data_IF_137742054562
#
_entry.id   IF_137742054562
#
_cell.length_a   1.000
_cell.length_b   1.000
_cell.length_c   1.000
_cell.angle_alpha   90.00
_cell.angle_beta   90.00
_cell.angle_gamma   90.00
#
_symmetry.space_group_name_H-M   'P 1'
#
loop_
_entity.id
_entity.type
_entity.pdbx_description
1 polymer ?
#
# COMPACT_ATOMS: atom_id res chain seq x y z
N UNK A 1 48.86 -29.74 26.26
CA UNK A 1 47.60 -28.57 25.15
C UNK A 1 46.99 -28.07 26.55
N UNK A 2 46.64 -27.08 26.92
CA UNK A 2 45.47 -26.07 27.68
C UNK A 2 44.77 -25.71 27.39
N UNK A 3 43.06 -26.14 27.04
CA UNK A 3 42.75 -25.66 26.61
C UNK A 3 41.68 -24.86 26.98
N UNK A 4 41.94 -23.30 27.08
CA UNK A 4 41.30 -22.29 27.29
C UNK A 4 39.72 -21.59 26.77
N UNK A 5 38.79 -21.93 27.45
CA UNK A 5 37.79 -21.32 27.13
C UNK A 5 36.97 -20.43 28.47
N UNK A 6 38.08 -19.57 28.52
CA UNK A 6 36.66 -18.42 29.91
C UNK A 6 35.26 -18.12 28.35
N UNK A 7 34.06 -18.79 28.93
CA UNK A 7 33.40 -18.38 28.37
C UNK A 7 32.81 -17.06 29.00
N UNK A 8 32.44 -16.06 27.53
CA UNK A 8 32.13 -14.69 28.05
C UNK A 8 30.34 -15.57 28.48
N UNK A 9 30.34 -14.71 29.70
CA UNK A 9 29.12 -14.80 30.69
C UNK A 9 28.11 -13.90 29.75
N UNK A 10 27.45 -14.25 29.66
CA UNK A 10 25.76 -14.26 29.03
C UNK A 10 25.50 -12.62 29.69
N UNK A 11 25.44 -11.41 29.07
CA UNK A 11 24.71 -10.15 30.07
C UNK A 11 23.09 -10.44 29.40
N UNK A 12 22.50 -10.64 30.66
CA UNK A 12 21.16 -10.37 31.09
C UNK A 12 20.75 -8.61 30.79
N UNK A 13 20.82 -8.01 29.85
CA UNK A 13 20.21 -7.05 29.43
C UNK A 13 18.93 -7.00 30.01
N UNK A 14 18.00 -6.15 31.25
CA UNK A 14 16.87 -5.95 31.95
C UNK A 14 16.14 -5.47 30.65
N UNK A 15 15.24 -5.96 30.05
CA UNK A 15 14.70 -5.23 28.64
C UNK A 15 13.50 -4.50 29.62
N UNK A 16 13.10 -4.45 30.52
CA UNK A 16 12.24 -3.57 31.18
C UNK A 16 13.35 -2.51 31.77
N UNK A 17 12.61 -0.94 30.96
CA UNK A 17 13.21 -0.10 31.21
C UNK A 17 13.47 0.73 32.49
N UNK A 18 14.17 1.15 33.08
CA UNK A 18 13.81 1.99 34.35
C UNK A 18 12.70 3.23 34.69
N UNK A 19 11.62 3.16 34.96
CA UNK A 19 10.28 3.91 35.03
C UNK A 19 10.82 5.10 35.79
N UNK A 20 11.29 4.79 36.76
CA UNK A 20 11.81 5.56 37.82
C UNK A 20 12.42 6.36 37.38
N UNK A 21 13.88 6.30 36.24
CA UNK A 21 14.60 6.82 35.81
C UNK A 21 14.30 7.52 35.03
N UNK A 22 13.41 7.42 34.32
CA UNK A 22 12.47 8.03 33.35
C UNK A 22 11.53 9.28 34.00
N UNK A 23 10.80 8.82 34.77
CA UNK A 23 10.10 10.26 35.69
C UNK A 23 11.02 11.05 36.17
N UNK A 24 12.38 10.81 36.65
CA UNK A 24 13.38 11.61 37.21
C UNK A 24 13.59 12.77 35.94
N UNK A 25 14.00 11.63 34.68
CA UNK A 25 14.30 12.66 33.77
C UNK A 25 13.16 13.86 33.36
N UNK A 26 12.01 13.23 33.17
CA UNK A 26 10.40 14.14 32.85
C UNK A 26 10.34 15.12 33.53
N UNK A 27 10.69 14.87 35.02
CA UNK A 27 10.44 16.10 35.84
C UNK A 27 11.49 16.91 35.82
N UNK A 28 12.76 16.94 35.40
CA UNK A 28 13.95 17.74 35.70
C UNK A 28 13.99 18.52 34.30
N UNK A 29 12.73 18.39 32.86
CA UNK A 29 13.08 18.80 31.80
C UNK A 29 12.64 20.33 31.98
N UNK A 30 13.45 21.34 31.91
CA UNK A 30 12.87 23.00 31.17
C UNK A 30 12.28 23.13 30.86
N UNK A 31 10.91 23.75 31.40
CA UNK A 31 10.02 24.54 30.78
C UNK A 31 10.47 25.49 29.63
N UNK A 32 9.91 25.12 28.54
CA UNK A 32 10.17 26.10 27.33
C UNK A 32 9.52 27.45 27.71
N UNK A 33 10.32 28.67 27.77
CA UNK A 33 10.54 29.61 27.66
C UNK A 33 9.43 30.57 27.08
N UNK A 34 8.47 29.71 26.09
CA UNK A 34 7.13 30.25 25.24
C UNK A 34 6.90 29.25 25.55
N UNK A 35 5.35 29.30 26.38
CA UNK A 35 4.60 28.44 26.01
C UNK A 35 4.36 28.02 24.43
N UNK A 36 3.41 27.20 24.44
CA UNK A 36 2.80 26.39 22.96
C UNK A 36 2.09 27.57 22.72
N UNK A 37 2.50 28.23 21.78
CA UNK A 37 1.03 28.90 20.99
C UNK A 37 0.00 28.18 19.94
N UNK A 38 -1.37 28.12 20.84
CA UNK A 38 -2.44 27.79 20.29
C UNK A 38 -2.64 27.63 18.26
N UNK A 39 -2.27 26.71 18.19
CA UNK A 39 -2.55 26.55 16.14
C UNK A 39 -3.86 26.73 15.84
N UNK A 40 -3.73 27.80 15.05
CA UNK A 40 -4.95 28.39 14.24
C UNK A 40 -5.32 27.80 12.78
N UNK A 41 -5.49 26.40 12.90
CA UNK A 41 -6.41 25.50 12.02
C UNK A 41 -6.93 25.26 11.23
N UNK A 42 -8.11 26.87 11.54
CA UNK A 42 -9.19 27.65 11.15
C UNK A 42 -8.72 28.67 10.00
N UNK A 43 -7.46 28.74 9.78
CA UNK A 43 -7.06 29.81 9.43
C UNK A 43 -6.63 29.92 7.41
N UNK A 44 -7.17 30.56 6.63
CA UNK A 44 -6.72 30.30 5.60
C UNK A 44 -5.90 30.26 5.51
N UNK A 45 -4.71 31.18 6.25
CA UNK A 45 -3.16 31.40 5.46
C UNK A 45 -2.30 30.62 5.96
N UNK A 46 -1.77 29.71 5.17
CA UNK A 46 -0.82 28.45 5.35
C UNK A 46 0.15 28.60 6.05
N UNK A 47 0.79 29.91 6.36
CA UNK A 47 1.43 30.37 7.19
C UNK A 47 1.53 30.08 8.81
N UNK A 48 -0.27 30.53 9.35
CA UNK A 48 -0.52 30.00 10.52
C UNK A 48 -0.99 28.69 10.91
N UNK A 49 -0.90 28.06 10.21
CA UNK A 49 -1.24 26.37 10.47
C UNK A 49 0.31 25.70 9.84
N UNK A 50 0.27 24.94 11.15
CA UNK A 50 1.58 24.14 11.50
C UNK A 50 1.72 22.68 10.45
N UNK A 51 0.90 23.10 9.46
CA UNK A 51 1.50 22.05 7.48
C UNK A 51 2.80 22.96 7.15
N UNK A 52 3.76 21.67 6.77
CA UNK A 52 4.82 22.39 6.25
C UNK A 52 4.49 22.74 4.96
N UNK A 53 5.39 24.01 5.00
CA UNK A 53 4.84 24.92 3.54
C UNK A 53 5.65 23.61 2.32
N UNK A 54 4.25 23.11 2.13
CA UNK A 54 4.62 21.93 0.72
C UNK A 54 4.90 22.81 -0.27
N UNK A 55 6.36 22.88 -0.99
CA UNK A 55 6.85 23.00 -1.50
C UNK A 55 6.06 23.17 -3.22
N UNK A 56 6.50 24.02 -3.78
CA UNK A 56 5.54 24.56 -5.14
C UNK A 56 5.79 22.98 -6.01
N UNK A 57 4.80 22.04 -6.01
CA UNK A 57 5.33 20.92 -6.52
C UNK A 57 5.89 21.39 -8.14
N UNK A 58 6.92 21.12 -8.52
CA UNK A 58 7.09 21.50 -10.18
C UNK A 58 5.78 20.56 -10.56
N UNK A 59 5.36 21.40 -11.62
CA UNK A 59 4.34 20.58 -12.90
C UNK A 59 4.43 19.10 -12.90
N UNK A 60 4.19 17.90 -12.53
CA UNK A 60 4.14 17.25 -13.04
C UNK A 60 3.15 16.73 -14.36
N UNK A 61 3.72 17.06 -15.53
CA UNK A 61 3.63 17.20 -16.30
C UNK A 61 4.12 15.54 -16.82
N UNK A 62 4.08 14.22 -16.63
CA UNK A 62 4.17 13.31 -17.13
C UNK A 62 2.85 12.17 -16.98
N UNK A 63 2.02 12.44 -17.14
CA UNK A 63 1.16 11.04 -16.88
C UNK A 63 0.16 10.84 -15.42
N UNK A 64 -1.05 11.07 -15.70
CA UNK A 64 -2.50 10.38 -14.94
C UNK A 64 -1.71 10.04 -13.15
N UNK A 65 -2.01 10.77 -12.46
CA UNK A 65 -1.69 10.75 -11.12
C UNK A 65 -0.95 11.64 -10.19
N UNK A 66 -1.11 12.95 -10.72
CA UNK A 66 -0.11 13.61 -9.70
C UNK A 66 -1.18 14.00 -8.17
N UNK A 67 -1.15 13.27 -7.49
CA UNK A 67 -0.66 13.00 -5.58
C UNK A 67 -2.24 12.58 -5.39
N UNK A 68 -3.53 13.47 -6.06
CA UNK A 68 -4.97 13.08 -5.53
C UNK A 68 -5.68 12.13 -5.98
N UNK A 69 -5.40 11.25 -7.19
CA UNK A 69 -5.87 10.09 -7.53
C UNK A 69 -5.67 9.03 -6.58
N UNK A 70 -5.98 7.44 -6.45
CA UNK A 70 -5.03 6.75 -5.75
C UNK A 70 -4.30 6.52 -7.01
N UNK A 71 -3.26 6.25 -6.58
CA UNK A 71 -1.95 6.08 -7.09
C UNK A 71 -2.05 4.47 -8.00
N UNK A 72 -3.19 4.76 -9.05
CA UNK A 72 -3.27 3.12 -10.06
C UNK A 72 -1.85 3.67 -10.70
N UNK A 73 -0.89 3.42 -10.34
CA UNK A 73 0.30 3.29 -11.24
C UNK A 73 0.15 2.14 -12.06
N UNK A 74 0.45 2.65 -13.34
CA UNK A 74 0.43 1.69 -14.39
C UNK A 74 0.71 0.22 -14.25
N UNK A 75 -0.68 -0.27 -14.08
CA UNK A 75 -0.50 -1.55 -12.94
C UNK A 75 -0.48 -2.31 -14.16
N UNK A 76 0.54 -2.92 -14.81
CA UNK A 76 0.66 -3.91 -16.02
C UNK A 76 -0.12 -5.27 -15.70
N UNK A 77 -0.98 -5.16 -16.95
CA UNK A 77 -1.87 -5.63 -16.67
C UNK A 77 -2.17 -6.84 -16.27
N UNK A 78 -2.47 -6.85 -15.29
CA UNK A 78 -2.81 -7.88 -13.89
C UNK A 78 -4.38 -8.40 -12.91
N UNK A 79 -4.80 -7.56 -13.49
CA UNK A 79 -6.58 -7.59 -13.48
C UNK A 79 -7.23 -7.52 -14.70
N UNK A 80 -8.20 -8.13 -14.51
CA UNK A 80 -9.44 -8.39 -16.31
C UNK A 80 -9.67 -7.20 -16.07
N UNK A 81 -8.51 -6.57 -17.00
CA UNK A 81 -9.12 -4.89 -17.71
C UNK A 81 -10.43 -4.79 -18.40
N UNK A 82 -10.88 -4.25 -17.65
CA UNK A 82 -12.50 -3.69 -18.66
C UNK A 82 -12.38 -3.46 -19.76
N UNK A 83 -12.59 -3.66 -21.02
CA UNK A 83 -12.72 -2.68 -22.14
C UNK A 83 -13.63 -1.60 -22.13
N UNK A 84 -13.37 0.12 -22.70
CA UNK A 84 -14.49 0.34 -22.69
C UNK A 84 -14.98 0.74 -24.35
N UNK A 85 -15.97 1.34 -24.04
CA UNK A 85 -17.19 1.13 -25.54
C UNK A 85 -17.75 -0.17 -26.13
N UNK A 86 -18.22 -0.80 -24.94
CA UNK A 86 -18.71 -2.49 -24.74
C UNK A 86 -20.13 -1.96 -24.62
N UNK A 87 -20.87 -2.95 -25.65
CA UNK A 87 -22.37 -2.81 -25.40
C UNK A 87 -22.87 -3.26 -23.97
N UNK A 88 -22.22 -3.91 -23.25
CA UNK A 88 -22.43 -4.12 -22.05
C UNK A 88 -21.05 -4.63 -21.26
N UNK A 89 -21.36 -4.91 -19.85
CA UNK A 89 -20.76 -5.63 -18.44
C UNK A 89 -19.49 -6.93 -19.49
N UNK A 90 -18.27 -6.94 -19.71
CA UNK A 90 -17.25 -7.92 -20.01
C UNK A 90 -17.67 -9.44 -19.31
N UNK A 91 -18.24 -10.26 -20.16
CA UNK A 91 -18.59 -11.80 -19.80
C UNK A 91 -17.46 -12.12 -18.42
N UNK A 92 -15.87 -11.50 -18.32
CA UNK A 92 -14.68 -11.98 -17.56
C UNK A 92 -15.15 -11.28 -16.34
N UNK A 93 -15.71 -10.42 -16.23
CA UNK A 93 -16.39 -9.22 -14.68
C UNK A 93 -17.48 -10.40 -13.73
N UNK A 94 -18.32 -10.95 -14.47
CA UNK A 94 -18.98 -11.78 -13.82
C UNK A 94 -18.60 -13.00 -13.76
N UNK A 95 -18.97 -13.61 -12.38
CA UNK A 95 -19.14 -15.19 -11.71
C UNK A 95 -19.07 -16.28 -13.05
N UNK A 96 -18.80 -17.48 -12.81
CA UNK A 96 -18.58 -18.36 -14.03
C UNK A 96 -20.28 -18.49 -14.56
N UNK A 97 -20.52 -18.49 -13.50
CA UNK A 97 -22.26 -19.36 -14.11
C UNK A 97 -22.89 -18.53 -14.39
N UNK A 98 -22.39 -16.30 -14.64
CA UNK A 98 -23.53 -15.41 -14.95
C UNK A 98 -22.73 -15.16 -16.07
N UNK A 99 -22.02 -15.84 -17.36
CA UNK A 99 -21.23 -16.11 -18.30
C UNK A 99 -22.56 -16.41 -19.48
N UNK A 100 -22.33 -15.58 -20.22
CA UNK A 100 -23.34 -15.50 -22.04
C UNK A 100 -24.62 -15.39 -21.24
N UNK A 101 -25.30 -14.65 -20.72
CA UNK A 101 -26.59 -13.82 -20.28
C UNK A 101 -26.60 -12.63 -21.33
N UNK A 102 -27.82 -12.47 -21.38
CA UNK A 102 -28.20 -11.15 -21.92
C UNK A 102 -27.81 -9.72 -21.10
N UNK A 103 -27.01 -8.87 -21.87
CA UNK A 103 -26.46 -7.47 -21.58
C UNK A 103 -24.94 -7.49 -21.09
N UNK A 104 -24.75 -9.20 -21.27
CA UNK A 104 -23.07 -8.86 -21.48
C UNK A 104 -22.17 -8.67 -22.94
N UNK A 105 -20.85 -8.45 -22.91
CA UNK A 105 -20.46 -8.36 -23.89
C UNK A 105 -19.05 -9.31 -23.49
N UNK A 106 -19.29 -10.21 -24.81
CA UNK A 106 -18.47 -11.39 -25.08
C UNK A 106 -16.78 -10.94 -25.37
N UNK A 107 -15.94 -10.53 -24.31
CA UNK A 107 -14.50 -10.40 -24.78
C UNK A 107 -14.08 -11.91 -24.79
N UNK A 108 -14.12 -12.60 -24.72
CA UNK A 108 -13.20 -13.76 -25.12
C UNK A 108 -12.84 -14.06 -26.33
N UNK A 109 -11.74 -14.45 -26.37
CA UNK A 109 -11.39 -14.21 -27.86
C UNK A 109 -11.36 -15.87 -28.59
N UNK A 110 -11.75 -15.99 -29.66
CA UNK A 110 -12.27 -17.27 -30.24
C UNK A 110 -11.41 -18.18 -29.96
N UNK A 111 -12.04 -19.50 -28.92
CA UNK A 111 -11.57 -20.36 -28.04
C UNK A 111 -11.15 -21.20 -30.01
N UNK A 112 -9.54 -21.62 -29.90
CA UNK A 112 -9.01 -21.95 -30.94
C UNK A 112 -8.63 -23.33 -30.41
N UNK A 113 -9.33 -24.13 -29.62
CA UNK A 113 -8.85 -25.15 -28.66
C UNK A 113 -7.67 -25.35 -28.20
N UNK A 114 -6.99 -26.69 -28.04
CA UNK A 114 -5.57 -27.25 -27.75
C UNK A 114 -5.03 -27.36 -29.35
N UNK A 115 -4.25 -27.37 -29.57
CA UNK A 115 -3.49 -27.29 -30.66
C UNK A 115 -2.95 -29.02 -30.08
N UNK A 116 -3.66 -30.18 -31.18
CA UNK A 116 -3.88 -31.43 -31.27
C UNK A 116 -3.36 -32.14 -29.93
N UNK A 117 -4.54 -32.66 -29.43
CA UNK A 117 -4.19 -33.35 -28.10
C UNK A 117 -3.65 -33.03 -26.94
N UNK A 118 -3.44 -32.56 -26.47
CA UNK A 118 -3.01 -31.71 -25.29
C UNK A 118 -4.26 -30.69 -24.46
N UNK A 119 -5.18 -31.44 -24.22
CA UNK A 119 -5.78 -30.66 -23.48
C UNK A 119 -5.75 -31.24 -22.14
N UNK A 120 -5.22 -30.15 -21.29
CA UNK A 120 -4.71 -30.52 -20.13
C UNK A 120 -5.67 -30.79 -18.93
N UNK A 121 -7.34 -30.61 -19.41
CA UNK A 121 -8.32 -31.02 -18.52
C UNK A 121 -8.98 -32.69 -18.71
N UNK A 122 -7.85 -33.67 -19.64
CA UNK A 122 -8.22 -34.83 -20.02
C UNK A 122 -8.06 -35.40 -19.33
N UNK A 123 -7.17 -35.17 -18.25
CA UNK A 123 -7.04 -35.83 -17.13
C UNK A 123 -7.51 -35.50 -15.78
N UNK A 124 -7.88 -34.59 -15.51
CA UNK A 124 -8.73 -34.42 -14.10
C UNK A 124 -10.44 -35.13 -14.49
N UNK A 125 -10.43 -35.94 -13.52
CA UNK A 125 -11.80 -36.54 -13.53
C UNK A 125 -11.99 -35.62 -11.91
N UNK A 126 -13.35 -35.18 -12.22
CA UNK A 126 -14.06 -34.77 -11.29
C UNK A 126 -14.15 -35.12 -9.88
#
# INVERSE_FOLDING_TARGET
>A
MVSSQQGYANTTVDMKGNNKAVDEAQSNLPLPDQPPVASDFNSSDARTVNVGSGGQEASFTSGGGAIREPAVGASGASAREAKDGLDGIPNDAVSREAKNHSGLADTTGKDYGYPQKNDPSSGLKQ
#
